data_IF_921982469483
#
_entry.id   IF_921982469483
#
_cell.length_a   1.000
_cell.length_b   1.000
_cell.length_c   1.000
_cell.angle_alpha   90.00
_cell.angle_beta   90.00
_cell.angle_gamma   90.00
#
_symmetry.space_group_name_H-M   'P 1'
#
loop_
_entity.id
_entity.type
_entity.pdbx_description
1 polymer ?
#
# COMPACT_ATOMS: atom_id res chain seq x y z
N UNK A 1 -6.43 25.78 -7.53
CA UNK A 1 -5.82 24.85 -8.17
C UNK A 1 -6.76 23.73 -8.17
N UNK A 2 -7.11 22.69 -9.01
CA UNK A 2 -8.18 21.62 -8.87
C UNK A 2 -6.90 20.66 -8.36
N UNK A 3 -7.00 20.12 -6.78
CA UNK A 3 -5.92 19.52 -6.08
C UNK A 3 -6.18 17.86 -6.77
N UNK A 4 -5.16 17.61 -8.15
CA UNK A 4 -5.23 15.98 -8.26
C UNK A 4 -5.21 14.99 -7.04
N UNK A 5 -6.35 14.60 -6.75
CA UNK A 5 -6.85 13.72 -5.93
C UNK A 5 -6.44 11.97 -5.83
N UNK A 6 -5.36 11.74 -5.37
CA UNK A 6 -4.55 10.51 -5.41
C UNK A 6 -5.66 9.49 -5.31
N UNK A 7 -5.42 8.25 -6.05
CA UNK A 7 -6.36 7.22 -5.86
C UNK A 7 -6.06 6.26 -4.62
N UNK A 8 -4.73 6.54 -4.39
CA UNK A 8 -4.28 5.63 -3.15
C UNK A 8 -3.01 6.68 -2.49
N UNK A 9 -2.75 5.91 -1.45
CA UNK A 9 -1.90 6.65 -0.50
C UNK A 9 -1.12 5.72 0.21
N UNK A 10 0.50 5.50 0.91
CA UNK A 10 0.46 5.43 2.11
C UNK A 10 1.18 6.02 2.67
N UNK A 11 1.00 5.71 3.89
CA UNK A 11 1.54 7.01 4.94
C UNK A 11 2.41 5.73 6.20
N UNK A 12 3.40 6.13 6.35
CA UNK A 12 4.27 5.10 7.77
C UNK A 12 4.88 6.27 8.26
N UNK A 13 4.60 5.72 9.54
CA UNK A 13 5.19 6.41 10.48
C UNK A 13 6.48 5.99 11.15
N UNK A 14 7.46 5.66 10.84
CA UNK A 14 8.54 5.47 11.57
C UNK A 14 9.46 5.20 12.85
N UNK A 15 9.29 5.80 13.80
CA UNK A 15 9.59 6.04 15.62
C UNK A 15 11.06 5.79 15.57
N UNK A 16 11.63 7.10 15.86
CA UNK A 16 12.96 7.17 16.20
C UNK A 16 13.88 8.00 14.55
N UNK A 17 12.74 7.74 13.46
CA UNK A 17 13.67 8.66 12.33
C UNK A 17 12.64 9.46 11.35
N UNK A 18 11.47 10.10 11.80
CA UNK A 18 10.89 11.02 12.06
C UNK A 18 10.31 11.52 10.21
N UNK A 19 10.36 10.13 9.35
CA UNK A 19 10.94 9.85 8.01
C UNK A 19 8.99 9.36 7.55
N UNK A 20 8.31 10.39 7.11
CA UNK A 20 6.70 10.30 6.22
C UNK A 20 7.17 9.60 4.67
N UNK A 21 6.73 8.27 4.61
CA UNK A 21 7.29 7.97 3.22
C UNK A 21 5.52 7.74 2.55
N UNK A 22 5.48 8.92 1.42
CA UNK A 22 4.35 9.79 0.87
C UNK A 22 4.65 9.19 -0.38
N UNK A 23 3.92 8.31 -0.59
CA UNK A 23 3.85 7.69 -2.23
C UNK A 23 2.67 7.62 -2.72
N UNK A 24 2.61 7.28 -4.04
CA UNK A 24 1.05 7.33 -5.09
C UNK A 24 1.13 8.04 -6.55
N UNK A 25 0.71 6.80 -6.93
CA UNK A 25 0.05 7.08 -8.84
C UNK A 25 -0.20 8.74 -8.59
N UNK A 26 0.25 9.38 -9.08
CA UNK A 26 -0.40 10.36 -9.93
C UNK A 26 -1.27 11.01 -10.40
N UNK A 27 -1.55 9.52 -11.61
CA UNK A 27 -2.12 9.44 -12.50
C UNK A 27 -3.64 8.90 -12.16
N UNK A 28 -4.73 9.04 -13.24
CA UNK A 28 -5.80 8.13 -12.78
C UNK A 28 -5.81 7.14 -12.82
N UNK A 29 -4.59 6.37 -13.44
CA UNK A 29 -4.24 4.55 -13.58
C UNK A 29 -3.21 4.68 -12.77
N UNK A 30 -2.64 2.75 -12.27
CA UNK A 30 -1.59 2.83 -11.21
C UNK A 30 -2.05 2.19 -10.02
N UNK A 31 -0.77 1.93 -9.09
CA UNK A 31 -0.99 1.01 -8.11
C UNK A 31 0.23 1.59 -7.23
N UNK A 32 0.38 0.74 -6.05
CA UNK A 32 1.27 1.08 -4.95
C UNK A 32 1.25 -0.92 -4.98
N UNK A 33 2.47 -0.91 -4.13
CA UNK A 33 2.98 -2.06 -3.52
C UNK A 33 3.72 -1.76 -2.31
N UNK A 34 3.39 -2.37 -1.25
CA UNK A 34 4.39 -1.99 0.01
C UNK A 34 4.25 -3.39 0.85
N UNK A 35 5.55 -3.39 1.29
CA UNK A 35 6.28 -4.44 1.91
C UNK A 35 6.70 -4.34 3.05
N UNK A 36 6.30 -4.69 4.01
CA UNK A 36 6.57 -4.77 5.53
C UNK A 36 7.67 -5.88 5.87
N UNK A 37 8.91 -5.79 6.42
CA UNK A 37 9.59 -6.96 6.97
C UNK A 37 9.73 -6.28 8.49
N UNK A 38 10.36 -7.51 9.02
CA UNK A 38 10.63 -7.34 10.55
C UNK A 38 11.60 -8.61 10.28
N UNK A 39 12.53 -7.95 11.51
CA UNK A 39 13.90 -8.90 12.08
C UNK A 39 13.44 -9.42 13.01
N UNK A 40 13.43 -10.82 13.08
CA UNK A 40 13.65 -11.68 14.50
C UNK A 40 15.30 -12.67 14.47
N UNK A 41 14.87 -13.35 15.63
CA UNK A 41 16.43 -13.74 15.81
C UNK A 41 16.88 -15.12 14.42
N UNK A 42 15.56 -15.60 14.30
CA UNK A 42 15.62 -16.16 12.95
C UNK A 42 16.36 -16.06 11.28
N UNK A 43 16.59 -13.96 11.34
CA UNK A 43 16.57 -13.53 10.33
C UNK A 43 15.46 -12.52 9.71
N UNK A 44 15.54 -11.53 8.58
CA UNK A 44 14.25 -10.86 8.24
C UNK A 44 13.71 -11.43 7.44
N UNK A 45 12.07 -11.26 8.17
CA UNK A 45 10.68 -11.89 7.86
C UNK A 45 10.00 -11.06 7.39
N UNK A 46 9.18 -11.24 5.95
CA UNK A 46 8.02 -10.21 5.41
C UNK A 46 6.57 -10.79 5.94
N UNK A 47 6.39 -9.48 6.82
CA UNK A 47 5.62 -9.17 7.93
C UNK A 47 4.14 -9.50 7.13
N UNK A 48 3.91 -8.58 5.87
CA UNK A 48 3.02 -8.07 5.49
C UNK A 48 2.98 -7.89 4.15
N UNK A 49 2.53 -7.74 2.95
CA UNK A 49 2.23 -7.02 1.57
C UNK A 49 1.46 -6.25 1.46
N UNK A 50 1.18 -5.06 1.32
CA UNK A 50 -0.10 -4.02 0.91
C UNK A 50 -0.27 -3.86 -0.44
N UNK A 51 -1.03 -3.92 -1.59
CA UNK A 51 -0.79 -3.35 -2.69
C UNK A 51 -2.49 -2.85 -3.40
N UNK A 52 -2.36 -1.56 -3.26
CA UNK A 52 -3.34 -1.32 -4.24
C UNK A 52 -3.40 -0.61 -5.99
N UNK A 53 -4.50 -1.01 -6.54
CA UNK A 53 -4.48 -0.94 -7.86
C UNK A 53 -5.75 -0.58 -8.23
N UNK A 54 -5.76 0.81 -9.40
CA UNK A 54 -6.86 0.88 -10.06
C UNK A 54 -7.13 0.28 -11.70
N UNK A 55 -8.08 -0.37 -12.00
CA UNK A 55 -8.15 -1.14 -13.29
C UNK A 55 -8.84 -0.10 -13.97
N UNK A 56 -9.24 0.14 -15.34
CA UNK A 56 -9.70 0.71 -15.84
C UNK A 56 -10.15 2.19 -15.71
N UNK A 57 -9.29 2.63 -14.42
CA UNK A 57 -9.38 3.69 -14.19
C UNK A 57 -10.39 4.21 -13.70
N UNK A 58 -11.55 3.08 -13.16
CA UNK A 58 -12.42 3.05 -12.31
C UNK A 58 -12.60 2.07 -11.11
N UNK A 59 -12.03 0.95 -11.41
CA UNK A 59 -11.73 0.09 -10.56
C UNK A 59 -11.36 -0.22 -9.47
N UNK A 60 -11.15 0.50 -8.29
CA UNK A 60 -10.31 0.04 -7.26
C UNK A 60 -10.08 -0.84 -6.67
N UNK A 61 -8.43 -1.59 -6.66
CA UNK A 61 -8.70 -3.15 -5.24
C UNK A 61 -7.54 -2.67 -4.26
N UNK A 62 -8.14 -3.22 -3.16
CA UNK A 62 -6.96 -3.36 -2.04
C UNK A 62 -6.71 -4.43 -1.71
N UNK A 63 -5.73 -5.23 -1.77
CA UNK A 63 -5.51 -6.49 -1.39
C UNK A 63 -4.13 -6.22 -0.66
N UNK A 64 -4.22 -7.11 0.85
CA UNK A 64 -3.67 -7.23 2.23
C UNK A 64 -3.45 -8.73 2.19
N UNK A 65 -1.78 -8.72 2.26
CA UNK A 65 -1.54 -10.34 2.45
C UNK A 65 -0.62 -10.29 3.80
N UNK A 66 -1.12 -11.42 5.13
CA UNK A 66 0.14 -11.31 6.17
C UNK A 66 1.00 -12.54 6.45
N UNK A 67 1.75 -12.94 6.97
CA UNK A 67 2.65 -13.77 6.71
C UNK A 67 2.12 -14.71 7.43
N UNK A 68 1.12 -15.23 7.69
CA UNK A 68 0.23 -15.97 8.28
C UNK A 68 -0.89 -16.76 7.18
N UNK A 69 -0.68 -16.16 6.16
CA UNK A 69 -1.36 -16.20 4.42
C UNK A 69 -2.70 -15.71 5.11
N UNK A 70 -3.45 -15.09 5.95
CA UNK A 70 -4.41 -14.25 5.71
C UNK A 70 -4.78 -13.10 5.14
N UNK A 71 -5.54 -13.39 3.82
CA UNK A 71 -5.94 -12.62 2.85
C UNK A 71 -6.99 -11.44 2.92
N UNK A 72 -7.16 -10.57 2.51
CA UNK A 72 -7.88 -9.55 2.88
C UNK A 72 -7.98 -8.82 1.16
N UNK A 73 -9.09 -8.54 0.93
CA UNK A 73 -9.29 -8.00 -0.52
C UNK A 73 -10.82 -7.01 -0.50
N UNK A 74 -10.22 -5.98 -0.65
CA UNK A 74 -11.88 -4.75 -0.73
C UNK A 74 -11.45 -4.60 -2.59
N UNK A 75 -12.97 -4.04 -2.88
CA UNK A 75 -13.19 -4.18 -4.15
C UNK A 75 -14.33 -2.86 -4.27
N UNK A 76 -13.77 -1.31 -4.82
CA UNK A 76 -14.82 0.23 -4.99
C UNK A 76 -14.12 -0.03 -5.72
N UNK A 77 -15.39 1.12 -6.37
CA UNK A 77 -15.43 2.16 -7.49
C UNK A 77 -14.93 3.61 -7.43
N UNK A 78 -14.19 3.97 -7.91
CA UNK A 78 -13.87 5.66 -7.92
C UNK A 78 -15.11 6.54 -7.52
#
# INVERSE_FOLDING_TARGET
MPGTARNFWGEVNIDGYMTTIKGGPKNKEGGFTEEIYFRSCEGVKKALSISGRCIDGINLILSILAINGEFFEIKTKR
#
